data_IF_119215870047
#
_entry.id   IF_119215870047
#
_cell.length_a   1.000
_cell.length_b   1.000
_cell.length_c   1.000
_cell.angle_alpha   90.00
_cell.angle_beta   90.00
_cell.angle_gamma   90.00
#
_symmetry.space_group_name_H-M   'P 1'
#
loop_
_entity.id
_entity.type
_entity.pdbx_description
1 polymer ?
#
# COMPACT_ATOMS: atom_id res chain seq x y z
N UNK A 1 -6.21 -14.02 -6.46
CA UNK A 1 -5.51 -14.43 -7.96
C UNK A 1 -6.92 -14.25 -8.97
N UNK A 2 -7.11 -13.56 -9.98
CA UNK A 2 -8.17 -13.65 -10.75
C UNK A 2 -8.66 -15.46 -11.28
N UNK A 3 -9.41 -16.19 -10.95
CA UNK A 3 -10.11 -17.08 -11.23
C UNK A 3 -10.60 -17.42 -12.58
N UNK A 4 -10.31 -18.19 -13.32
CA UNK A 4 -10.80 -18.23 -15.07
C UNK A 4 -12.72 -18.17 -14.69
N UNK A 5 -13.16 -17.73 -15.58
CA UNK A 5 -14.47 -18.10 -15.78
C UNK A 5 -14.96 -19.49 -16.36
N UNK A 6 -15.94 -19.92 -15.81
CA UNK A 6 -16.53 -20.95 -16.28
C UNK A 6 -17.89 -21.00 -16.84
N UNK A 7 -18.81 -20.42 -15.96
CA UNK A 7 -20.30 -20.10 -16.41
C UNK A 7 -20.36 -18.72 -17.43
N UNK A 8 -19.06 -18.01 -16.82
CA UNK A 8 -19.54 -17.20 -18.27
C UNK A 8 -18.20 -16.95 -18.98
N UNK A 9 -17.47 -18.06 -19.29
CA UNK A 9 -16.58 -18.21 -20.56
C UNK A 9 -17.33 -17.80 -22.05
N UNK A 10 -18.73 -17.98 -22.15
CA UNK A 10 -18.76 -17.99 -23.41
C UNK A 10 -19.43 -16.66 -23.99
N UNK A 11 -18.94 -15.54 -22.91
CA UNK A 11 -19.34 -14.32 -23.30
C UNK A 11 -17.82 -13.66 -23.86
N UNK A 12 -17.01 -14.35 -23.76
CA UNK A 12 -15.80 -14.14 -24.25
C UNK A 12 -16.01 -14.16 -26.02
N UNK A 13 -16.93 -15.44 -25.96
CA UNK A 13 -16.81 -15.89 -27.64
C UNK A 13 -17.78 -14.75 -28.40
N UNK A 14 -18.33 -14.15 -27.87
CA UNK A 14 -19.17 -12.63 -28.51
C UNK A 14 -18.17 -11.67 -28.72
N UNK A 15 -17.42 -11.51 -28.44
CA UNK A 15 -15.78 -10.82 -28.41
C UNK A 15 -15.47 -10.95 -29.96
N UNK A 16 -14.81 -9.72 -30.70
CA UNK A 16 -14.22 -10.15 -32.13
C UNK A 16 -12.30 -11.02 -31.74
N UNK A 17 -12.64 -11.88 -32.38
CA UNK A 17 -11.79 -12.74 -31.73
C UNK A 17 -10.12 -11.97 -32.65
N UNK A 18 -9.81 -12.26 -31.69
CA UNK A 18 -8.13 -11.81 -31.85
C UNK A 18 -7.47 -10.34 -31.90
N UNK A 19 -8.88 -9.58 -31.62
CA UNK A 19 -8.76 -7.74 -31.56
C UNK A 19 -9.46 -7.13 -29.97
N UNK A 20 -9.21 -8.31 -29.00
CA UNK A 20 -8.59 -7.53 -27.61
C UNK A 20 -7.59 -8.55 -26.88
N UNK A 21 -7.88 -7.41 -25.83
CA UNK A 21 -6.49 -7.30 -25.18
C UNK A 21 -7.11 -7.75 -23.75
N UNK A 22 -7.28 -9.20 -22.72
CA UNK A 22 -7.33 -10.01 -21.64
C UNK A 22 -6.32 -9.16 -20.20
N UNK A 23 -7.26 -8.41 -19.36
CA UNK A 23 -6.46 -8.65 -18.17
C UNK A 23 -6.91 -9.02 -16.58
N UNK A 24 -6.22 -9.48 -15.69
CA UNK A 24 -6.73 -9.73 -14.23
C UNK A 24 -7.33 -8.42 -13.18
N UNK A 25 -8.57 -8.01 -13.03
CA UNK A 25 -8.78 -6.84 -12.17
C UNK A 25 -10.12 -7.22 -11.79
N UNK A 26 -9.71 -6.46 -10.32
CA UNK A 26 -10.66 -6.60 -9.11
C UNK A 26 -10.98 -8.33 -8.79
N UNK A 27 -10.71 -9.04 -9.41
CA UNK A 27 -10.84 -10.87 -8.79
C UNK A 27 -11.62 -11.22 -10.45
N UNK A 28 -11.61 -11.10 -11.50
CA UNK A 28 -12.09 -11.15 -12.71
C UNK A 28 -11.23 -10.49 -13.75
N UNK A 29 -11.80 -10.64 -15.05
CA UNK A 29 -10.89 -10.20 -16.14
C UNK A 29 -11.53 -9.26 -17.16
N UNK A 30 -10.39 -7.81 -16.87
CA UNK A 30 -11.08 -6.82 -17.89
C UNK A 30 -10.72 -7.19 -19.59
N UNK A 31 -11.30 -6.27 -20.33
CA UNK A 31 -11.59 -7.06 -21.94
C UNK A 31 -11.10 -5.26 -22.36
N UNK A 32 -10.03 -5.39 -23.08
CA UNK A 32 -9.56 -3.56 -23.83
C UNK A 32 -10.13 -4.68 -25.31
N UNK A 33 -10.86 -3.37 -26.26
CA UNK A 33 -10.58 -3.29 -27.54
C UNK A 33 -9.95 -2.01 -28.12
N UNK A 34 -8.96 -1.76 -28.83
CA UNK A 34 -8.09 -1.25 -28.99
C UNK A 34 -7.73 -0.79 -27.60
N UNK A 35 -7.96 0.33 -26.85
CA UNK A 35 -7.46 1.27 -25.99
C UNK A 35 -8.72 1.15 -24.64
N UNK A 36 -10.24 1.14 -25.54
CA UNK A 36 -11.02 1.01 -24.31
C UNK A 36 -11.16 -0.06 -23.70
N UNK A 37 -11.48 0.29 -22.52
CA UNK A 37 -12.40 -1.27 -21.70
C UNK A 37 -13.49 -1.19 -21.87
N UNK A 38 -14.22 -2.42 -22.08
CA UNK A 38 -15.24 -2.76 -22.92
C UNK A 38 -16.41 -3.43 -22.00
N UNK A 39 -15.44 -4.24 -21.58
CA UNK A 39 -16.27 -5.71 -20.50
C UNK A 39 -15.51 -5.83 -19.37
N UNK A 40 -16.68 -6.17 -18.36
CA UNK A 40 -15.13 -6.68 -17.52
C UNK A 40 -15.90 -7.81 -16.67
N UNK A 41 -15.75 -9.21 -16.64
CA UNK A 41 -16.37 -10.51 -16.14
C UNK A 41 -15.68 -10.84 -14.91
N UNK A 42 -16.87 -11.06 -13.74
CA UNK A 42 -16.40 -11.59 -12.52
C UNK A 42 -17.60 -12.95 -12.43
N UNK A 43 -16.47 -14.17 -12.12
CA UNK A 43 -17.49 -15.19 -11.89
C UNK A 43 -16.72 -15.79 -10.41
N UNK A 44 -17.42 -14.82 -9.20
CA UNK A 44 -17.32 -15.19 -7.78
C UNK A 44 -18.51 -15.85 -6.97
N UNK A 45 -18.42 -16.92 -6.77
CA UNK A 45 -19.33 -18.09 -5.97
C UNK A 45 -19.20 -17.20 -4.19
N UNK A 46 -20.35 -17.20 -4.27
CA UNK A 46 -20.62 -16.50 -3.06
C UNK A 46 -19.97 -15.30 -2.63
N UNK A 47 -20.27 -14.39 -3.89
CA UNK A 47 -20.14 -12.68 -3.57
C UNK A 47 -20.58 -11.91 -2.58
N UNK A 48 -20.13 -10.98 -2.22
CA UNK A 48 -20.63 -10.17 -1.05
C UNK A 48 -21.75 -9.44 -1.52
N UNK A 49 -23.01 -9.84 -1.11
CA UNK A 49 -23.83 -8.68 -0.96
C UNK A 49 -24.23 -7.67 -0.12
N UNK A 50 -23.14 -7.18 0.49
CA UNK A 50 -23.53 -5.52 1.18
C UNK A 50 -21.96 -5.34 1.31
N UNK A 51 -22.35 -4.09 0.84
CA UNK A 51 -20.87 -2.86 0.90
C UNK A 51 -21.69 -1.13 1.85
N UNK A 52 -20.64 -0.75 2.40
CA UNK A 52 -21.08 0.17 3.57
C UNK A 52 -22.37 0.22 3.91
N UNK A 53 -22.61 -1.17 4.75
CA UNK A 53 -23.52 -1.08 5.73
C UNK A 53 -24.85 -1.33 4.66
N UNK A 54 -24.57 -1.27 3.51
CA UNK A 54 -26.49 -2.04 2.14
C UNK A 54 -26.17 -2.98 2.45
N UNK A 55 -27.38 -3.77 2.04
CA UNK A 55 -27.35 -4.92 1.84
C UNK A 55 -27.83 -4.78 0.38
N UNK A 56 -27.59 -5.53 -0.88
CA UNK A 56 -28.13 -5.85 -2.17
C UNK A 56 -29.28 -7.01 -2.44
N UNK A 57 -29.65 -7.20 -3.06
CA UNK A 57 -30.34 -8.56 -3.44
C UNK A 57 -29.76 -9.57 -4.14
N UNK A 58 -28.40 -8.60 -5.00
CA UNK A 58 -27.86 -9.70 -5.89
C UNK A 58 -26.60 -9.65 -5.14
N UNK A 59 -25.63 -10.44 -5.93
CA UNK A 59 -24.09 -10.44 -5.65
C UNK A 59 -23.27 -9.30 -6.12
N UNK A 60 -22.25 -8.50 -5.68
CA UNK A 60 -21.97 -7.47 -5.83
C UNK A 60 -20.62 -7.72 -7.19
N UNK A 61 -19.77 -9.19 -7.03
CA UNK A 61 -18.93 -9.74 -7.82
C UNK A 61 -19.29 -10.46 -9.00
N UNK A 62 -20.71 -10.86 -9.35
CA UNK A 62 -20.35 -11.65 -9.73
C UNK A 62 -21.70 -12.13 -11.15
N UNK A 63 -20.81 -11.62 -12.54
CA UNK A 63 -22.05 -11.18 -13.55
C UNK A 63 -20.85 -10.04 -14.14
N UNK A 64 -21.34 -8.98 -15.15
CA UNK A 64 -20.82 -8.84 -16.40
C UNK A 64 -20.87 -6.55 -16.08
N UNK A 65 -19.58 -6.42 -16.47
CA UNK A 65 -19.61 -4.96 -15.96
C UNK A 65 -19.56 -4.47 -17.52
N UNK A 66 -19.75 -3.02 -17.49
CA UNK A 66 -19.59 -2.23 -18.76
C UNK A 66 -19.43 -1.02 -18.48
N UNK A 67 -18.08 -0.91 -18.68
CA UNK A 67 -17.31 0.73 -18.54
C UNK A 67 -17.98 1.70 -19.57
N UNK A 68 -19.01 3.15 -18.97
CA UNK A 68 -19.52 3.70 -19.80
C UNK A 68 -19.14 5.12 -19.19
N UNK A 69 -18.78 6.35 -19.65
CA UNK A 69 -18.58 7.13 -19.13
C UNK A 69 -19.54 8.11 -19.13
N UNK A 70 -19.36 8.75 -17.35
CA UNK A 70 -20.74 9.31 -16.46
C UNK A 70 -21.35 10.11 -17.39
N UNK A 71 -20.97 11.00 -18.16
CA UNK A 71 -21.46 11.52 -19.22
C UNK A 71 -22.30 11.00 -20.34
N UNK A 72 -22.26 10.22 -20.85
CA UNK A 72 -23.26 9.06 -21.46
C UNK A 72 -24.19 7.90 -20.83
N UNK A 73 -24.19 7.98 -19.20
CA UNK A 73 -24.69 6.81 -18.51
C UNK A 73 -26.33 7.04 -18.61
N UNK A 74 -26.51 8.05 -18.89
CA UNK A 74 -28.14 8.04 -18.87
C UNK A 74 -28.43 7.67 -20.57
N UNK A 75 -28.21 7.76 -21.23
CA UNK A 75 -28.38 7.37 -22.80
C UNK A 75 -28.16 5.90 -22.63
N UNK A 76 -26.64 5.48 -21.97
CA UNK A 76 -26.73 3.82 -22.11
C UNK A 76 -28.06 3.48 -21.17
N UNK A 77 -28.23 3.43 -20.00
CA UNK A 77 -29.58 2.96 -19.73
C UNK A 77 -30.59 3.04 -20.34
N UNK A 78 -31.19 3.81 -21.65
CA UNK A 78 -31.95 3.82 -22.44
C UNK A 78 -32.24 3.31 -23.07
N UNK A 79 -30.89 3.02 -23.36
CA UNK A 79 -30.32 1.69 -24.25
C UNK A 79 -30.84 0.51 -23.52
N UNK A 80 -30.35 0.14 -22.76
CA UNK A 80 -30.15 -1.02 -21.71
C UNK A 80 -30.42 -0.84 -20.66
N UNK A 81 -31.42 -0.87 -20.53
CA UNK A 81 -32.54 -0.58 -19.13
C UNK A 81 -32.07 -1.15 -18.18
N UNK A 82 -32.51 -2.89 -18.19
CA UNK A 82 -32.18 -3.49 -17.01
C UNK A 82 -30.53 -3.63 -17.06
N UNK A 83 -29.31 -2.84 -16.84
CA UNK A 83 -28.08 -2.48 -16.22
C UNK A 83 -28.75 -1.32 -15.22
N UNK A 84 -27.82 -2.03 -14.01
CA UNK A 84 -28.41 -1.01 -13.00
C UNK A 84 -26.57 -0.18 -12.92
N UNK A 85 -26.20 0.87 -12.32
CA UNK A 85 -25.30 1.23 -11.71
C UNK A 85 -24.46 0.13 -11.02
N UNK A 86 -23.40 0.09 -11.07
CA UNK A 86 -22.65 -0.40 -10.17
C UNK A 86 -22.32 -0.13 -8.33
N UNK A 87 -22.94 -0.91 -7.17
CA UNK A 87 -22.76 0.30 -5.95
C UNK A 87 -21.30 0.46 -5.28
N UNK A 88 -20.10 0.05 -6.20
CA UNK A 88 -19.01 0.03 -5.50
C UNK A 88 -18.06 1.11 -7.04
N UNK A 89 -18.52 0.97 -8.11
CA UNK A 89 -17.88 1.95 -9.42
C UNK A 89 -19.01 2.36 -10.08
N UNK A 90 -19.67 3.57 -9.28
CA UNK A 90 -21.20 3.83 -9.83
C UNK A 90 -21.25 3.91 -11.47
N UNK A 91 -19.90 4.51 -11.96
CA UNK A 91 -19.26 4.69 -12.93
C UNK A 91 -19.74 3.79 -14.26
N UNK A 92 -19.30 2.42 -14.04
CA UNK A 92 -19.68 0.88 -14.76
C UNK A 92 -21.07 0.44 -14.66
N UNK A 93 -22.04 0.09 -15.51
CA UNK A 93 -22.78 -0.47 -15.46
C UNK A 93 -22.82 -1.59 -15.38
N UNK A 94 -23.65 -2.80 -15.04
CA UNK A 94 -23.21 -4.07 -14.13
C UNK A 94 -24.65 -4.75 -14.18
N UNK A 95 -24.54 -6.14 -14.99
CA UNK A 95 -25.50 -6.88 -15.30
C UNK A 95 -25.24 -8.28 -14.06
N UNK A 96 -25.95 -8.23 -13.32
CA UNK A 96 -25.94 -9.66 -12.17
C UNK A 96 -26.47 -11.13 -12.79
N UNK A 97 -25.71 -11.91 -12.30
CA UNK A 97 -25.44 -13.43 -13.43
C UNK A 97 -27.12 -13.83 -12.93
N UNK A 98 -27.41 -13.69 -11.85
CA UNK A 98 -28.62 -14.17 -11.61
C UNK A 98 -30.04 -13.33 -12.07
N UNK A 99 -29.59 -12.53 -12.71
CA UNK A 99 -30.72 -11.70 -13.52
C UNK A 99 -31.46 -12.66 -14.56
N UNK A 100 -32.98 -12.40 -14.71
CA UNK A 100 -33.57 -12.95 -15.89
C UNK A 100 -33.12 -13.04 -17.23
N UNK A 101 -33.36 -13.28 -17.91
CA UNK A 101 -32.58 -13.38 -19.18
C UNK A 101 -31.36 -12.85 -19.39
N UNK A 102 -30.40 -13.24 -18.84
CA UNK A 102 -28.77 -12.78 -18.48
C UNK A 102 -28.42 -13.09 -20.04
N UNK A 103 -28.85 -14.37 -20.43
CA UNK A 103 -27.98 -14.40 -21.32
C UNK A 103 -28.36 -13.38 -22.80
N UNK A 104 -29.54 -13.22 -22.93
CA UNK A 104 -30.33 -12.35 -23.95
C UNK A 104 -29.38 -10.83 -23.44
N UNK A 105 -29.86 -10.42 -22.56
CA UNK A 105 -29.04 -8.74 -22.09
C UNK A 105 -27.64 -8.90 -22.25
N UNK A 106 -26.78 -9.92 -22.05
CA UNK A 106 -25.42 -9.85 -21.73
C UNK A 106 -25.31 -9.66 -23.26
N UNK A 107 -25.50 -10.48 -24.48
CA UNK A 107 -25.43 -10.81 -25.89
C UNK A 107 -25.78 -8.96 -26.33
N UNK A 108 -26.90 -8.46 -26.27
CA UNK A 108 -28.32 -7.44 -26.37
C UNK A 108 -26.97 -5.82 -26.15
N UNK A 109 -26.08 -6.08 -24.84
CA UNK A 109 -25.13 -5.20 -24.13
C UNK A 109 -24.03 -5.61 -25.24
N UNK A 110 -23.50 -6.36 -25.14
CA UNK A 110 -22.40 -6.50 -26.31
C UNK A 110 -22.73 -5.54 -27.51
N UNK A 111 -23.75 -6.35 -28.39
CA UNK A 111 -24.29 -5.83 -29.80
C UNK A 111 -24.26 -4.18 -29.65
N UNK A 112 -24.32 -3.64 -28.46
CA UNK A 112 -24.39 -2.14 -28.33
C UNK A 112 -22.63 -1.49 -28.47
N UNK A 113 -22.24 -2.25 -27.59
CA UNK A 113 -20.79 -1.65 -27.53
C UNK A 113 -20.33 -1.57 -28.32
N UNK A 114 -20.26 -3.13 -29.18
CA UNK A 114 -19.32 -3.16 -30.22
C UNK A 114 -19.84 -2.73 -31.46
N UNK A 115 -20.50 -1.92 -31.46
CA UNK A 115 -21.13 -0.97 -32.74
C UNK A 115 -19.41 0.12 -33.08
N UNK A 116 -19.47 0.25 -34.45
CA UNK A 116 -18.47 1.24 -34.66
C UNK A 116 -18.96 2.61 -33.98
N UNK A 117 -18.01 3.45 -33.24
CA UNK A 117 -18.16 4.82 -32.80
C UNK A 117 -19.10 4.58 -31.78
N UNK A 118 -18.99 3.42 -31.13
CA UNK A 118 -19.89 3.38 -30.23
C UNK A 118 -19.00 4.52 -28.18
N UNK A 119 -20.04 5.00 -27.67
CA UNK A 119 -19.74 5.70 -26.85
C UNK A 119 -19.61 4.82 -25.28
N UNK A 120 -19.63 3.49 -25.59
CA UNK A 120 -19.54 2.65 -24.71
C UNK A 120 -17.89 2.04 -24.58
N UNK A 121 -17.33 1.90 -23.29
CA UNK A 121 -16.34 1.84 -23.16
C UNK A 121 -15.53 2.86 -22.06
N UNK A 122 -14.63 2.67 -21.66
CA UNK A 122 -13.77 3.55 -20.96
C UNK A 122 -12.31 3.71 -21.32
N UNK A 123 -11.46 4.62 -21.89
CA UNK A 123 -10.31 4.54 -21.52
C UNK A 123 -9.40 5.06 -20.46
N UNK A 124 -8.88 4.06 -19.82
CA UNK A 124 -8.70 3.90 -18.54
C UNK A 124 -7.17 5.58 -18.78
N UNK A 125 -7.80 6.24 -17.91
CA UNK A 125 -7.10 7.67 -17.77
C UNK A 125 -5.48 7.13 -17.03
N UNK A 126 -4.65 7.93 -18.04
CA UNK A 126 -2.84 7.37 -17.25
C UNK A 126 -3.30 7.82 -15.88
N UNK A 127 -2.91 7.37 -14.68
CA UNK A 127 -3.08 7.73 -13.14
C UNK A 127 -1.52 8.93 -13.44
N UNK A 128 -2.09 10.29 -13.40
CA UNK A 128 -1.31 11.83 -13.39
C UNK A 128 -0.27 11.12 -11.55
N UNK A 129 0.62 10.81 -11.51
CA UNK A 129 1.03 10.31 -10.76
C UNK A 129 0.86 11.87 -9.35
N UNK A 130 0.25 10.61 -8.48
CA UNK A 130 -0.08 12.42 -7.77
C UNK A 130 0.93 13.07 -7.06
N UNK A 131 1.00 14.16 -7.64
CA UNK A 131 2.06 15.04 -6.83
C UNK A 131 2.27 14.47 -5.61
N UNK A 132 3.15 13.89 -4.69
CA UNK A 132 3.24 14.06 -3.34
C UNK A 132 3.01 14.95 -2.26
N UNK A 133 1.66 14.98 -1.06
CA UNK A 133 1.69 16.57 -0.94
C UNK A 133 3.18 17.17 -0.16
N UNK A 134 3.41 17.92 -0.58
CA UNK A 134 4.35 19.29 -0.39
C UNK A 134 5.04 19.45 0.83
N UNK A 135 5.47 18.62 2.04
CA UNK A 135 5.94 18.74 2.96
C UNK A 135 6.19 20.28 3.25
N UNK A 136 5.78 20.61 4.10
CA UNK A 136 5.69 22.02 4.76
C UNK A 136 7.18 22.51 4.72
N UNK A 137 8.08 21.55 5.19
CA UNK A 137 9.46 21.74 5.27
C UNK A 137 10.39 22.02 3.92
N UNK A 138 9.71 22.31 2.87
CA UNK A 138 10.52 22.97 1.26
C UNK A 138 11.01 23.94 1.41
N UNK A 139 11.03 24.92 2.29
CA UNK A 139 11.05 26.28 1.99
C UNK A 139 12.53 26.56 2.26
N UNK A 140 13.69 25.46 2.76
CA UNK A 140 14.89 25.77 3.05
C UNK A 140 15.77 24.66 1.69
N UNK A 141 15.57 25.51 0.38
CA UNK A 141 16.02 25.22 -0.70
C UNK A 141 17.16 25.77 -0.54
N UNK A 142 18.51 24.21 0.30
CA UNK A 142 19.75 24.50 0.08
C UNK A 142 19.55 23.62 -1.14
N UNK A 143 19.87 23.59 -2.41
CA UNK A 143 20.19 22.99 -3.72
C UNK A 143 21.48 21.93 -3.45
N UNK A 144 20.67 20.46 -3.21
CA UNK A 144 21.10 19.23 -2.85
C UNK A 144 21.58 18.91 -4.22
N UNK A 145 23.07 18.67 -4.36
CA UNK A 145 23.73 18.32 -5.49
C UNK A 145 23.26 16.92 -5.74
N UNK A 146 22.27 16.57 -6.41
CA UNK A 146 21.84 15.04 -6.57
C UNK A 146 22.70 14.07 -7.25
N UNK A 147 23.79 14.39 -7.88
CA UNK A 147 25.03 14.10 -8.53
C UNK A 147 25.93 13.08 -7.86
N UNK A 148 26.15 13.54 -6.56
CA UNK A 148 26.86 12.63 -5.35
C UNK A 148 25.75 12.75 -4.08
N UNK A 149 24.68 11.50 -4.42
CA UNK A 149 23.74 11.10 -3.15
C UNK A 149 24.93 11.32 -2.15
N UNK A 150 24.74 11.74 -0.53
CA UNK A 150 24.88 11.73 0.69
C UNK A 150 25.53 10.24 1.47
N UNK A 151 24.89 9.28 0.53
CA UNK A 151 24.88 7.88 0.84
C UNK A 151 26.56 7.90 0.57
N UNK A 152 27.55 8.00 -0.64
CA UNK A 152 28.42 7.99 -1.38
C UNK A 152 29.69 9.37 -0.96
N UNK A 153 29.48 10.15 -0.18
CA UNK A 153 30.76 10.59 0.61
C UNK A 153 31.66 10.08 1.39
N UNK A 154 32.96 9.82 0.96
CA UNK A 154 34.03 9.36 2.34
C UNK A 154 34.31 10.57 2.36
N UNK A 155 33.83 11.37 3.31
CA UNK A 155 33.81 12.28 4.17
C UNK A 155 34.13 11.57 5.55
N UNK A 156 36.09 12.39 6.37
CA UNK A 156 36.30 11.67 7.22
C UNK A 156 35.28 12.14 8.66
N UNK A 157 34.56 11.01 9.38
CA UNK A 157 33.96 10.77 10.15
C UNK A 157 34.05 12.16 11.45
N UNK A 158 35.15 12.56 11.97
CA UNK A 158 35.06 13.90 12.48
C UNK A 158 34.79 15.22 12.24
N UNK A 159 34.95 15.37 11.10
CA UNK A 159 34.50 16.38 10.11
C UNK A 159 32.73 16.41 10.11
N UNK A 160 32.54 15.67 9.79
CA UNK A 160 30.49 15.07 9.91
C UNK A 160 29.98 15.01 10.89
N UNK A 161 30.81 14.94 12.09
CA UNK A 161 30.20 14.83 13.45
C UNK A 161 30.27 16.51 14.49
N UNK A 162 31.04 17.61 13.52
CA UNK A 162 31.48 18.97 13.75
C UNK A 162 30.27 19.48 13.09
N UNK A 163 29.83 19.18 11.59
CA UNK A 163 28.66 19.92 11.02
C UNK A 163 27.37 19.72 11.59
N UNK A 164 27.29 18.22 11.92
CA UNK A 164 25.92 17.75 12.57
C UNK A 164 25.34 18.66 13.44
N UNK A 165 24.33 18.76 13.45
CA UNK A 165 23.23 19.97 14.17
C UNK A 165 21.96 18.89 14.59
N UNK A 166 21.47 18.26 13.94
CA UNK A 166 20.36 17.23 14.33
C UNK A 166 20.49 15.83 13.81
N UNK A 167 19.95 15.26 14.82
CA UNK A 167 20.04 14.01 15.16
C UNK A 167 19.81 13.19 13.72
N UNK A 168 18.95 13.32 12.89
CA UNK A 168 18.87 13.23 11.14
C UNK A 168 19.93 13.49 10.44
N UNK A 169 21.49 14.34 10.80
CA UNK A 169 21.96 14.60 9.83
C UNK A 169 23.16 12.90 10.14
N UNK A 170 23.08 12.67 10.99
CA UNK A 170 24.26 11.92 11.23
C UNK A 170 23.67 9.97 10.51
N UNK A 171 24.66 9.80 10.05
CA UNK A 171 24.69 7.98 9.15
C UNK A 171 23.60 7.52 9.94
N UNK A 172 22.74 6.43 8.92
CA UNK A 172 21.66 5.69 9.50
C UNK A 172 20.91 5.76 10.56
N UNK A 173 20.81 7.49 11.01
CA UNK A 173 19.93 8.10 11.91
C UNK A 173 18.56 8.82 10.75
N UNK A 174 17.28 8.30 10.72
CA UNK A 174 16.32 9.03 9.90
C UNK A 174 15.63 10.04 10.96
N UNK A 175 14.72 10.93 10.01
CA UNK A 175 13.73 11.32 11.08
C UNK A 175 12.72 10.63 11.99
N UNK A 176 12.41 9.67 11.89
CA UNK A 176 11.85 8.61 12.94
C UNK A 176 12.93 8.37 14.21
N UNK A 177 14.41 8.07 14.55
CA UNK A 177 14.87 7.82 15.42
C UNK A 177 15.38 9.05 15.61
N UNK A 178 14.79 10.74 15.22
CA UNK A 178 15.30 11.44 15.89
C UNK A 178 14.63 11.70 17.04
N UNK A 179 12.85 11.40 16.64
CA UNK A 179 11.77 11.97 17.06
C UNK A 179 11.55 10.99 18.81
N UNK A 180 12.45 9.33 18.10
CA UNK A 180 12.71 8.84 19.49
C UNK A 180 13.61 9.24 20.51
N UNK A 181 14.84 9.38 19.77
CA UNK A 181 16.13 10.44 20.63
C UNK A 181 15.29 11.58 21.71
N UNK A 182 14.55 12.33 21.14
CA UNK A 182 13.82 13.41 21.33
C UNK A 182 13.21 12.72 22.90
N UNK A 183 12.20 12.07 22.43
CA UNK A 183 11.44 11.45 23.86
C UNK A 183 12.28 10.67 25.01
N UNK A 184 13.62 10.34 24.59
CA UNK A 184 14.24 9.97 25.48
C UNK A 184 15.40 11.35 25.63
N UNK A 185 15.07 12.29 25.63
CA UNK A 185 15.96 13.66 26.07
C UNK A 185 16.87 14.09 25.12
N UNK A 186 17.03 13.15 24.52
CA UNK A 186 18.64 13.70 23.24
C UNK A 186 17.70 14.41 22.41
N UNK A 187 18.89 15.55 22.42
CA UNK A 187 17.59 16.69 21.27
C UNK A 187 18.77 17.25 20.73
N UNK A 188 20.06 17.15 20.25
CA UNK A 188 21.35 17.35 19.95
C UNK A 188 22.20 16.29 19.32
N UNK A 189 22.64 16.84 18.30
CA UNK A 189 23.94 15.09 18.03
C UNK A 189 25.16 15.66 18.78
N UNK A 190 25.15 16.81 19.47
CA UNK A 190 26.22 16.73 20.04
C UNK A 190 26.38 16.02 21.59
N UNK A 191 24.81 15.75 21.62
CA UNK A 191 24.47 15.10 23.10
C UNK A 191 24.63 14.05 23.05
N UNK A 192 24.64 13.15 21.70
CA UNK A 192 24.76 11.96 21.40
C UNK A 192 25.92 11.29 20.99
N UNK A 193 27.04 12.34 20.76
CA UNK A 193 28.57 12.63 20.48
C UNK A 193 29.13 12.21 21.94
N UNK A 194 28.40 12.85 22.68
CA UNK A 194 29.19 13.12 24.06
C UNK A 194 28.82 11.55 25.07
N UNK A 195 27.34 11.30 24.78
CA UNK A 195 27.06 10.32 25.62
C UNK A 195 28.07 8.68 24.93
N UNK A 196 27.88 8.78 23.39
CA UNK A 196 28.28 7.06 22.63
C UNK A 196 26.78 6.49 22.79
N UNK A 197 27.20 5.27 22.14
CA UNK A 197 26.24 4.59 21.67
C UNK A 197 25.66 3.91 22.57
N UNK A 198 26.66 3.38 23.61
CA UNK A 198 25.91 2.31 24.74
C UNK A 198 25.22 3.14 25.70
N UNK A 199 25.07 4.21 25.96
CA UNK A 199 24.40 4.56 26.97
C UNK A 199 23.16 5.47 26.18
N UNK A 200 23.20 5.52 25.03
CA UNK A 200 22.04 6.12 24.09
C UNK A 200 21.08 4.66 24.05
N UNK A 201 21.64 3.88 24.07
CA UNK A 201 20.78 2.84 23.73
C UNK A 201 19.97 2.34 25.12
N UNK A 202 20.90 2.65 26.11
CA UNK A 202 20.11 2.43 26.95
C UNK A 202 18.96 3.23 27.61
N UNK A 203 19.36 4.22 27.30
CA UNK A 203 18.18 5.67 27.38
C UNK A 203 17.07 5.35 26.36
N UNK A 204 17.11 4.90 25.23
CA UNK A 204 16.51 4.72 24.33
C UNK A 204 15.58 3.11 24.64
N UNK A 205 16.44 2.27 25.13
CA UNK A 205 15.30 1.10 25.35
C UNK A 205 14.39 1.63 26.62
N UNK A 206 14.39 2.41 27.61
CA UNK A 206 14.12 2.76 28.62
C UNK A 206 12.76 3.47 27.79
N UNK A 207 12.84 3.93 26.96
CA UNK A 207 11.63 4.52 26.52
C UNK A 207 11.01 3.57 25.26
N UNK A 208 11.45 2.99 24.97
CA UNK A 208 10.99 2.30 23.62
C UNK A 208 11.51 0.81 23.59
N UNK A 209 11.08 -0.15 24.47
CA UNK A 209 11.28 -1.42 24.54
C UNK A 209 11.84 -2.42 23.77
N UNK A 210 11.45 -1.58 22.40
CA UNK A 210 11.43 -2.45 20.91
C UNK A 210 13.18 -2.53 20.50
N UNK A 211 13.24 -1.20 20.86
CA UNK A 211 15.12 -1.24 20.24
C UNK A 211 15.94 -1.87 20.91
N UNK A 212 15.62 -2.58 21.56
CA UNK A 212 16.74 -4.04 22.46
C UNK A 212 16.96 -4.99 21.27
N UNK A 213 17.51 -4.66 20.18
CA UNK A 213 17.92 -5.07 18.99
C UNK A 213 19.54 -5.00 18.73
N UNK A 214 20.52 -6.10 17.95
CA UNK A 214 21.92 -5.19 18.13
C UNK A 214 21.92 -5.06 16.75
N UNK A 215 20.91 -4.59 15.47
CA UNK A 215 20.78 -3.68 14.71
C UNK A 215 20.48 -2.49 15.06
N UNK A 216 20.03 -2.05 16.08
CA UNK A 216 19.86 -0.45 16.53
C UNK A 216 21.11 0.06 16.94
N UNK A 217 22.07 -1.09 17.81
CA UNK A 217 23.41 -0.48 18.19
C UNK A 217 24.22 -0.31 17.36
N UNK A 218 23.92 -1.52 15.89
CA UNK A 218 24.78 -1.04 14.53
C UNK A 218 24.55 0.22 13.62
N UNK A 219 23.61 0.65 13.82
CA UNK A 219 23.03 1.97 13.78
C UNK A 219 23.43 3.04 14.40
N UNK A 220 23.78 3.23 15.43
CA UNK A 220 24.41 3.98 16.84
C UNK A 220 25.91 4.37 16.16
N UNK A 221 26.80 3.01 16.26
CA UNK A 221 28.00 2.65 16.21
C UNK A 221 28.09 2.92 14.80
N UNK A 222 27.43 2.92 13.94
CA UNK A 222 27.75 3.75 12.39
C UNK A 222 27.35 5.04 11.92
N UNK A 223 26.78 5.54 12.78
CA UNK A 223 26.90 7.15 12.87
C UNK A 223 27.82 7.99 13.63
N UNK A 224 29.00 6.93 14.74
CA UNK A 224 29.74 8.03 15.14
C UNK A 224 31.02 7.67 14.98
N UNK A 225 31.02 6.78 13.64
CA UNK A 225 32.29 6.40 12.89
C UNK A 225 31.79 7.05 11.24
N UNK A 226 30.64 7.33 11.41
CA UNK A 226 30.22 7.68 9.70
C UNK A 226 30.24 6.57 9.12
N UNK A 227 29.90 5.12 8.89
CA UNK A 227 29.91 4.24 8.17
C UNK A 227 28.95 3.70 8.56
N UNK A 228 28.13 2.82 6.88
CA UNK A 228 26.96 2.38 7.04
C UNK A 228 26.80 1.06 7.94
N UNK A 229 25.73 0.59 8.60
CA UNK A 229 25.46 -0.24 9.22
C UNK A 229 26.34 -1.69 9.00
N UNK A 230 25.89 -1.77 7.65
CA UNK A 230 26.50 -3.18 7.07
C UNK A 230 28.05 -3.03 6.92
N UNK A 231 28.85 -2.12 6.91
CA UNK A 231 30.22 -1.58 7.12
C UNK A 231 31.18 -1.84 7.81
N UNK A 232 30.11 -1.49 9.04
CA UNK A 232 31.13 -1.62 10.79
C UNK A 232 31.69 -3.05 10.53
N UNK A 233 33.40 -3.21 11.38
CA UNK A 233 34.20 -3.65 11.85
C UNK A 233 33.24 -5.13 12.82
N UNK A 234 34.11 -6.29 12.28
CA UNK A 234 33.23 -7.61 12.80
C UNK A 234 33.41 -7.31 14.58
N UNK A 235 34.24 -6.94 14.71
CA UNK A 235 35.11 -6.62 16.60
C UNK A 235 33.90 -5.52 16.91
N UNK A 236 33.60 -4.53 16.51
CA UNK A 236 32.16 -4.06 17.19
C UNK A 236 31.26 -4.17 16.91
N UNK A 237 30.83 -4.91 15.81
CA UNK A 237 29.62 -5.76 15.93
C UNK A 237 29.41 -7.20 17.02
N UNK A 238 30.39 -7.63 17.45
CA UNK A 238 30.09 -8.73 18.42
C UNK A 238 30.36 -7.74 19.66
N UNK A 239 31.10 -6.96 20.04
CA UNK A 239 30.95 -5.99 21.32
C UNK A 239 29.24 -5.58 21.38
N UNK A 240 28.88 -5.46 20.25
CA UNK A 240 27.10 -4.77 20.54
C UNK A 240 26.52 -5.80 20.66
N UNK A 241 26.68 -6.88 19.64
CA UNK A 241 25.92 -8.35 20.91
C UNK A 241 25.81 -8.93 21.88
N UNK A 242 26.90 -8.97 22.19
CA UNK A 242 27.52 -8.82 23.66
C UNK A 242 26.57 -8.17 24.36
N UNK A 243 26.82 -7.16 24.23
CA UNK A 243 26.38 -5.96 25.14
C UNK A 243 24.84 -5.98 25.27
N UNK A 244 23.56 -6.01 23.94
CA UNK A 244 22.80 -6.08 23.76
C UNK A 244 22.43 -7.59 24.83
N UNK A 245 22.94 -8.56 24.46
CA UNK A 245 22.66 -9.69 24.96
C UNK A 245 22.78 -9.88 26.45
N UNK A 246 23.57 -9.05 27.12
CA UNK A 246 23.55 -8.85 28.60
C UNK A 246 22.80 -7.73 28.96
N UNK A 247 21.94 -6.95 28.64
CA UNK A 247 20.55 -6.73 28.65
C UNK A 247 19.18 -7.57 29.28
N UNK A 248 19.21 -7.74 30.35
CA UNK A 248 18.16 -8.30 30.65
C UNK A 248 16.62 -8.00 30.55
N UNK A 249 15.59 -9.17 30.00
CA UNK A 249 14.48 -8.30 29.47
C UNK A 249 14.03 -7.64 30.55
N UNK A 250 13.00 -6.90 30.14
CA UNK A 250 12.21 -5.85 31.43
C UNK A 250 10.93 -7.09 31.57
N UNK A 251 10.94 -6.84 32.74
CA UNK A 251 9.77 -7.92 32.83
C UNK A 251 8.47 -7.24 32.40
N UNK A 252 7.45 -8.60 31.40
CA UNK A 252 6.31 -7.93 30.60
C UNK A 252 5.42 -7.63 31.76
N UNK A 253 4.41 -6.57 31.91
CA UNK A 253 3.38 -6.62 32.60
C UNK A 253 2.55 -8.02 32.52
N UNK A 254 1.98 -8.96 33.78
CA UNK A 254 1.07 -9.88 33.03
C UNK A 254 -0.07 -9.41 32.86
N UNK A 255 -0.55 -9.77 31.40
CA UNK A 255 -2.11 -9.32 31.52
C UNK A 255 -2.99 -10.41 32.23
N UNK A 256 -3.58 -10.06 33.17
CA UNK A 256 -4.45 -11.14 33.88
C UNK A 256 -5.43 -11.36 33.19
N UNK A 257 -5.81 -12.55 32.13
CA UNK A 257 -7.02 -12.94 31.42
C UNK A 257 -8.19 -12.79 33.07
N UNK A 258 -9.19 -12.03 32.69
CA UNK A 258 -10.50 -12.32 32.80
C UNK A 258 -11.04 -13.98 32.21
N UNK A 259 -11.02 -14.74 33.20
CA UNK A 259 -12.05 -15.69 32.48
C UNK A 259 -13.47 -15.47 32.52
N UNK A 260 -14.15 -15.22 31.88
CA UNK A 260 -15.95 -15.39 32.11
C UNK A 260 -16.51 -16.78 32.58
N UNK A 261 -16.73 -16.63 33.85
CA UNK A 261 -17.63 -17.88 34.01
C UNK A 261 -18.81 -17.84 33.61
N UNK A 262 -18.85 -18.97 32.45
CA UNK A 262 -21.02 -19.06 32.11
C UNK A 262 -21.37 -19.35 33.54
N UNK A 263 -22.22 -18.68 33.49
CA UNK A 263 -23.61 -19.50 34.26
C UNK A 263 -24.75 -20.46 33.20
N UNK A 264 -24.83 -21.42 33.69
CA UNK A 264 -25.45 -22.34 33.19
C UNK A 264 -27.41 -21.93 33.66
N UNK A 265 -28.45 -21.81 32.56
CA UNK A 265 -29.58 -21.75 33.34
C UNK A 265 -29.93 -23.13 33.44
N UNK A 266 -30.91 -23.23 34.50
CA UNK A 266 -31.68 -24.24 35.01
C UNK A 266 -33.20 -23.77 34.37
#
# INVERSE_FOLDING_TARGET
>A
MAKEPQELKWVEELLPEGDYRRKAMFGGFIYYIDEKAVLLIFETEGGSRTYKGKKYDFDLWNGCMFPVDKEFQAEALNLCPFLTPHPILPKWLYLPLHTENFDEHVTTALKQVLRPHSFWGSIPKAKNKKKAPKDPLQEVSVRMDTRYPRMFSDEPAAEVLKRAHKISDLKNLGAESEKQFHAAGIKTAQQFIKLGWKKTLLKLIAVHPKHRHSLYAYALIGALTNTEFTQISQAEKDEAREFVRSLKPAKKPIKKKFVKKKSKPK
#
